data_IF_914143019928
#
_entry.id   IF_914143019928
#
_cell.length_a   1.000
_cell.length_b   1.000
_cell.length_c   1.000
_cell.angle_alpha   90.00
_cell.angle_beta   90.00
_cell.angle_gamma   90.00
#
_symmetry.space_group_name_H-M   'P 1'
#
loop_
_entity.id
_entity.type
_entity.pdbx_description
1 polymer ?
#
# COMPACT_ATOMS: atom_id res chain seq x y z
N UNK A 1 11.66 -11.91 -1.70
CA UNK A 1 12.31 -12.64 -0.87
C UNK A 1 11.92 -12.25 0.55
N UNK A 2 12.06 -13.02 1.75
CA UNK A 2 11.20 -12.60 3.10
C UNK A 2 12.25 -11.71 3.56
N UNK A 3 11.51 -10.78 4.02
CA UNK A 3 12.40 -9.92 4.92
C UNK A 3 11.79 -9.96 6.56
N UNK A 4 12.78 -10.14 6.88
CA UNK A 4 13.08 -10.44 8.68
C UNK A 4 13.48 -9.24 9.27
N UNK A 5 12.90 -8.58 10.02
CA UNK A 5 12.98 -7.35 11.17
C UNK A 5 12.26 -7.92 12.49
N UNK A 6 12.02 -9.10 12.41
CA UNK A 6 11.51 -8.99 14.03
C UNK A 6 12.82 -8.54 15.10
N UNK A 7 14.20 -8.87 15.25
CA UNK A 7 14.83 -8.60 16.01
C UNK A 7 14.76 -7.05 16.19
N UNK A 8 14.70 -5.99 15.05
CA UNK A 8 14.52 -4.70 15.03
C UNK A 8 13.08 -3.67 15.48
N UNK A 9 12.51 -4.74 16.11
CA UNK A 9 10.83 -4.71 16.94
C UNK A 9 11.25 -5.58 18.63
N UNK A 10 11.88 -6.17 18.49
CA UNK A 10 11.95 -6.62 19.74
C UNK A 10 11.56 -5.84 21.12
N UNK A 11 12.24 -4.41 20.82
CA UNK A 11 12.39 -3.63 21.92
C UNK A 11 11.19 -2.21 21.42
N UNK A 12 10.74 -1.69 22.52
CA UNK A 12 9.09 -0.86 22.32
C UNK A 12 10.28 0.71 22.73
N UNK A 13 10.93 1.01 21.69
CA UNK A 13 11.18 1.97 21.94
C UNK A 13 10.66 3.05 20.90
N UNK A 14 10.29 4.14 21.37
CA UNK A 14 9.41 5.11 20.55
C UNK A 14 9.71 5.35 18.72
N UNK A 15 11.43 5.19 18.62
CA UNK A 15 11.61 5.57 17.56
C UNK A 15 11.87 4.32 16.78
N UNK A 16 11.30 2.79 17.13
CA UNK A 16 11.64 2.02 16.48
C UNK A 16 10.84 1.55 15.51
N UNK A 17 9.34 1.84 15.25
CA UNK A 17 8.89 1.95 13.95
C UNK A 17 8.96 3.02 12.89
N UNK A 18 9.86 4.13 13.38
CA UNK A 18 10.33 5.37 12.51
C UNK A 18 11.40 4.99 12.00
N UNK A 19 12.13 3.58 12.18
CA UNK A 19 13.49 3.46 11.50
C UNK A 19 12.85 2.28 10.61
N UNK A 20 11.74 1.42 10.85
CA UNK A 20 10.94 0.53 9.63
C UNK A 20 10.76 1.67 8.61
N UNK A 21 10.32 2.53 8.22
CA UNK A 21 9.60 3.67 7.68
C UNK A 21 10.60 3.92 6.60
N UNK A 22 12.22 3.95 6.78
CA UNK A 22 13.32 4.37 6.34
C UNK A 22 13.86 3.56 5.48
N UNK A 23 13.35 2.08 5.64
CA UNK A 23 14.29 0.92 5.00
C UNK A 23 13.86 0.79 3.82
N UNK A 24 14.60 0.40 2.80
CA UNK A 24 14.46 0.35 1.82
C UNK A 24 14.25 -1.26 0.98
N UNK A 25 14.67 -2.42 1.38
CA UNK A 25 14.58 -3.77 1.43
C UNK A 25 13.25 -4.04 1.78
N UNK A 26 11.93 -4.08 0.98
CA UNK A 26 10.71 -4.74 1.21
C UNK A 26 9.49 -3.48 1.60
N UNK A 27 10.08 -2.65 1.86
CA UNK A 27 9.23 -1.41 1.72
C UNK A 27 8.19 -0.77 1.36
N UNK A 28 7.09 -0.27 1.65
CA UNK A 28 6.06 0.52 0.79
C UNK A 28 6.52 1.17 -0.21
N UNK A 29 7.66 2.04 -0.07
CA UNK A 29 8.48 3.13 -0.94
C UNK A 29 8.66 2.01 -2.06
N UNK A 30 9.20 1.30 -2.12
CA UNK A 30 10.16 -0.16 -3.26
C UNK A 30 8.92 -0.62 -3.54
N UNK A 31 7.86 -0.64 -3.30
CA UNK A 31 6.39 -0.90 -3.82
C UNK A 31 5.58 -0.08 -4.91
N UNK A 32 5.44 1.16 -4.34
CA UNK A 32 4.39 2.11 -4.43
C UNK A 32 5.13 3.08 -5.54
N UNK A 33 6.35 3.57 -5.55
CA UNK A 33 7.02 4.71 -5.78
C UNK A 33 6.77 4.80 -7.61
N UNK A 34 6.92 3.76 -8.26
CA UNK A 34 6.50 3.78 -9.84
C UNK A 34 4.50 4.67 -10.08
N UNK A 35 3.97 3.81 -9.22
CA UNK A 35 2.73 4.45 -9.12
C UNK A 35 2.30 5.66 -8.66
N UNK A 36 3.08 6.20 -7.43
CA UNK A 36 2.96 7.30 -6.84
C UNK A 36 4.09 8.56 -8.13
N UNK A 37 5.28 7.94 -8.73
CA UNK A 37 5.77 8.89 -9.77
C UNK A 37 4.35 9.38 -10.17
N UNK A 38 3.71 8.02 -11.33
CA UNK A 38 2.52 8.30 -12.37
C UNK A 38 1.73 9.11 -11.35
N UNK A 39 1.31 8.80 -10.81
CA UNK A 39 0.05 10.00 -9.93
C UNK A 39 -0.12 10.93 -9.87
N UNK A 40 1.60 11.52 -9.48
CA UNK A 40 1.82 12.99 -8.93
C UNK A 40 2.18 13.73 -10.79
N UNK A 41 2.68 12.33 -11.63
CA UNK A 41 3.08 13.83 -13.03
C UNK A 41 1.69 13.81 -13.81
N UNK A 42 0.55 13.43 -13.42
CA UNK A 42 -0.37 12.98 -14.19
C UNK A 42 -1.58 14.65 -12.96
N UNK A 43 -1.26 14.60 -11.43
CA UNK A 43 -1.75 15.53 -10.90
C UNK A 43 -0.90 17.13 -11.54
N UNK A 44 0.51 16.62 -11.76
CA UNK A 44 0.88 18.23 -11.51
C UNK A 44 0.41 18.48 -13.51
N UNK A 45 0.37 17.82 -14.35
CA UNK A 45 0.12 18.13 -15.23
C UNK A 45 -1.23 18.68 -15.70
N UNK A 46 -2.11 17.76 -15.23
CA UNK A 46 -3.68 18.40 -14.68
C UNK A 46 -3.83 20.02 -14.43
N UNK A 47 -2.65 20.39 -13.16
CA UNK A 47 -2.32 21.74 -12.56
C UNK A 47 -1.73 22.72 -13.53
N UNK A 48 -0.91 22.19 -14.34
CA UNK A 48 -0.44 22.60 -15.54
C UNK A 48 -1.47 23.39 -16.09
N UNK A 49 -2.55 22.55 -16.79
CA UNK A 49 -2.98 22.58 -17.87
C UNK A 49 -4.31 23.68 -17.28
N UNK A 50 -5.00 23.57 -16.06
CA UNK A 50 -5.47 24.42 -15.56
C UNK A 50 -5.13 25.95 -15.27
N UNK A 51 -3.44 26.21 -14.75
CA UNK A 51 -2.74 27.06 -14.66
C UNK A 51 -2.37 27.94 -15.95
N UNK A 52 -2.11 27.26 -16.79
CA UNK A 52 -2.01 28.15 -17.93
C UNK A 52 -2.26 28.03 -19.46
N UNK A 53 -3.02 26.65 -19.67
CA UNK A 53 -4.05 26.19 -20.88
C UNK A 53 -5.14 26.84 -21.21
N UNK A 54 -6.00 27.22 -19.53
CA UNK A 54 -7.24 27.13 -19.97
C UNK A 54 -7.83 28.51 -19.70
N UNK A 55 -8.88 28.84 -20.35
CA UNK A 55 -9.17 30.35 -20.15
C UNK A 55 -10.53 30.43 -19.31
N UNK A 56 -10.92 31.68 -18.95
CA UNK A 56 -11.66 31.68 -17.65
C UNK A 56 -12.83 30.87 -17.98
N UNK A 57 -13.23 30.73 -19.03
CA UNK A 57 -14.54 30.09 -19.33
C UNK A 57 -14.66 28.88 -18.42
N UNK A 58 -13.92 27.93 -18.93
CA UNK A 58 -13.66 26.71 -18.87
C UNK A 58 -13.04 26.70 -17.43
N UNK A 59 -12.21 27.22 -16.89
CA UNK A 59 -12.03 27.14 -15.74
C UNK A 59 -13.05 26.95 -14.59
N UNK A 60 -14.18 27.71 -15.01
CA UNK A 60 -15.60 27.42 -14.14
C UNK A 60 -15.83 26.04 -14.41
N UNK A 61 -16.30 25.61 -15.63
CA UNK A 61 -17.08 24.02 -16.04
C UNK A 61 -15.59 23.10 -15.23
N UNK A 62 -14.19 23.01 -15.16
CA UNK A 62 -13.38 21.98 -14.44
C UNK A 62 -13.74 22.28 -12.88
N UNK A 63 -13.63 23.70 -11.79
CA UNK A 63 -14.28 23.24 -10.81
C UNK A 63 -15.69 22.78 -10.60
N UNK A 64 -16.31 22.68 -11.97
CA UNK A 64 -17.86 22.44 -11.28
C UNK A 64 -17.66 21.03 -11.66
N UNK A 65 -16.64 20.32 -12.25
CA UNK A 65 -16.05 18.91 -12.44
C UNK A 65 -15.32 18.11 -11.11
N UNK A 66 -14.54 18.91 -10.85
CA UNK A 66 -13.68 18.64 -9.29
C UNK A 66 -14.99 18.60 -8.43
N UNK A 67 -15.70 19.79 -8.08
CA UNK A 67 -16.42 19.36 -6.91
C UNK A 67 -17.47 18.38 -7.58
N UNK A 68 -17.86 17.87 -8.36
CA UNK A 68 -18.74 16.40 -8.54
C UNK A 68 -17.78 15.30 -8.02
N UNK A 69 -16.27 15.41 -8.61
CA UNK A 69 -15.64 14.56 -8.61
C UNK A 69 -15.31 14.23 -6.45
N UNK A 70 -15.58 15.22 -6.10
CA UNK A 70 -15.13 15.33 -4.62
C UNK A 70 -16.25 14.91 -3.83
N UNK A 71 -17.13 14.77 -4.07
CA UNK A 71 -18.50 14.74 -3.74
C UNK A 71 -18.70 12.61 -3.95
N UNK A 72 -18.11 12.70 -4.70
CA UNK A 72 -17.82 11.01 -5.42
C UNK A 72 -17.26 10.30 -4.41
N UNK A 73 -15.88 10.34 -4.11
CA UNK A 73 -14.93 9.90 -2.97
C UNK A 73 -15.42 9.91 -1.57
N UNK A 74 -16.08 10.54 -1.40
CA UNK A 74 -16.94 10.35 0.03
C UNK A 74 -17.69 9.46 0.20
N UNK A 75 -18.41 9.11 -1.25
CA UNK A 75 -19.22 7.94 -0.93
C UNK A 75 -19.07 7.22 -1.04
N UNK A 76 -17.67 6.22 -1.69
CA UNK A 76 -17.44 4.81 -1.61
C UNK A 76 -16.53 4.65 -0.23
N UNK A 77 -16.35 4.01 0.71
CA UNK A 77 -16.37 3.36 1.60
C UNK A 77 -14.94 2.31 1.33
N UNK A 78 -13.93 2.70 0.29
CA UNK A 78 -12.70 1.96 -0.13
C UNK A 78 -12.14 1.90 0.94
N UNK A 79 -11.62 1.90 2.31
CA UNK A 79 -10.93 1.63 3.45
C UNK A 79 -11.85 0.43 3.87
N UNK A 80 -12.75 0.32 4.05
CA UNK A 80 -13.84 -0.87 4.62
C UNK A 80 -13.13 -2.42 3.54
N UNK A 81 -13.58 -1.91 2.15
CA UNK A 81 -13.43 -2.79 1.51
C UNK A 81 -11.71 -3.73 1.27
N UNK A 82 -10.91 -2.24 1.79
CA UNK A 82 -9.95 -2.76 1.42
C UNK A 82 -9.06 -3.71 2.44
N UNK A 83 -9.98 -3.29 4.13
CA UNK A 83 -9.65 -3.93 5.37
C UNK A 83 -10.02 -5.51 4.91
N UNK A 84 -11.42 -5.58 4.59
CA UNK A 84 -11.32 -7.17 4.72
C UNK A 84 -11.13 -7.89 3.39
N UNK A 85 -10.20 -6.85 2.21
CA UNK A 85 -9.62 -7.60 0.76
C UNK A 85 -8.15 -8.32 1.40
N UNK A 86 -7.57 -7.28 2.31
CA UNK A 86 -5.72 -7.39 2.91
C UNK A 86 -6.00 -8.84 4.19
N UNK A 87 -7.12 -8.47 4.89
CA UNK A 87 -7.35 -9.58 6.11
C UNK A 87 -7.65 -10.73 5.68
N UNK A 88 -8.69 -11.30 4.13
CA UNK A 88 -8.23 -12.44 3.83
C UNK A 88 -7.08 -12.87 3.07
N UNK A 89 -6.71 -11.55 1.87
CA UNK A 89 -5.84 -12.05 1.55
C UNK A 89 -4.04 -12.85 2.34
N UNK A 90 -3.95 -12.39 3.80
CA UNK A 90 -3.08 -12.38 4.35
C UNK A 90 -3.51 -13.88 5.49
N UNK A 91 -4.80 -14.09 5.54
CA UNK A 91 -4.75 -15.42 6.30
C UNK A 91 -4.75 -16.41 5.32
N UNK A 92 -4.89 -16.30 4.22
CA UNK A 92 -4.46 -17.30 2.99
C UNK A 92 -3.30 -17.23 2.36
N UNK A 93 -2.29 -16.39 3.07
CA UNK A 93 -0.82 -16.42 3.00
C UNK A 93 -0.73 -17.23 3.75
N UNK A 94 -0.83 -16.95 5.03
CA UNK A 94 -0.43 -17.67 6.73
C UNK A 94 -0.81 -18.80 6.19
N UNK A 95 -1.87 -19.76 5.73
CA UNK A 95 -2.41 -21.09 5.32
C UNK A 95 -1.24 -21.69 4.42
N UNK A 96 -0.75 -21.24 3.48
CA UNK A 96 0.05 -21.79 2.66
C UNK A 96 1.52 -21.92 3.19
N UNK A 97 2.02 -20.94 3.66
CA UNK A 97 3.01 -21.03 4.93
C UNK A 97 3.10 -22.24 5.33
N UNK A 98 2.28 -22.09 6.37
CA UNK A 98 2.27 -23.45 7.11
C UNK A 98 1.67 -24.68 6.18
N UNK A 99 0.98 -24.56 5.02
CA UNK A 99 0.76 -26.06 4.52
C UNK A 99 2.12 -26.53 3.97
N UNK A 100 3.47 -25.99 3.96
CA UNK A 100 4.78 -26.38 3.55
C UNK A 100 5.16 -27.50 3.92
N UNK A 101 5.23 -29.14 4.09
CA UNK A 101 5.38 -29.76 4.77
C UNK A 101 7.09 -29.78 4.93
N UNK A 102 7.47 -29.71 6.73
CA UNK A 102 8.42 -29.60 6.98
C UNK A 102 8.82 -31.30 7.68
N UNK A 103 10.55 -32.16 7.53
CA UNK A 103 10.56 -33.15 7.44
C UNK A 103 10.86 -33.81 8.94
N UNK A 104 10.49 -32.66 9.80
CA UNK A 104 11.17 -32.77 11.13
C UNK A 104 10.26 -33.28 11.70
N UNK A 105 8.74 -34.34 11.09
CA UNK A 105 7.85 -34.95 11.76
C UNK A 105 7.63 -36.26 11.29
N UNK A 106 8.90 -36.64 10.40
CA UNK A 106 8.90 -37.64 9.18
C UNK A 106 10.16 -38.38 10.04
N UNK A 107 11.38 -37.43 10.65
CA UNK A 107 12.45 -38.25 11.08
C UNK A 107 12.30 -38.65 12.28
N UNK A 108 11.60 -37.56 13.37
CA UNK A 108 10.92 -38.13 14.64
C UNK A 108 10.25 -39.45 14.00
N UNK A 109 9.47 -39.49 13.60
CA UNK A 109 9.14 -41.50 13.16
C UNK A 109 9.90 -42.15 13.00
N UNK A 110 10.93 -41.90 12.08
CA UNK A 110 11.60 -42.89 11.69
C UNK A 110 12.90 -43.21 12.79
N UNK A 111 13.05 -42.38 13.52
CA UNK A 111 14.07 -42.51 14.33
C UNK A 111 14.01 -42.99 15.79
N UNK A 112 12.30 -43.15 16.01
CA UNK A 112 11.35 -43.91 17.16
C UNK A 112 10.96 -44.96 16.79
#
# INVERSE_FOLDING_TARGET
MTVSYQYDVASSSTGGFFRLLWRWRGSIWKLLYKELLLFVAVYVCIAFTYDFLMSDYYKRYYEHIVVFCSAFVEVIPLSFILGFYVSFTAHRWWQQYTAIPWPDKLEIRVLL
#
